data_IF_193103517035
#
_entry.id   IF_193103517035
#
_cell.length_a   1.000
_cell.length_b   1.000
_cell.length_c   1.000
_cell.angle_alpha   90.00
_cell.angle_beta   90.00
_cell.angle_gamma   90.00
#
_symmetry.space_group_name_H-M   'P 1'
#
loop_
_entity.id
_entity.type
_entity.pdbx_description
1 polymer ?
#
# COMPACT_ATOMS: atom_id res chain seq x y z
N UNK A 1 4.61 -18.66 -3.63
CA UNK A 1 3.12 -17.65 -2.99
C UNK A 1 2.14 -17.59 -3.66
N UNK A 2 2.39 -16.67 -4.94
CA UNK A 2 1.43 -15.93 -6.21
C UNK A 2 0.46 -17.48 -6.14
N UNK A 3 1.29 -18.55 -6.59
CA UNK A 3 0.02 -19.41 -7.45
C UNK A 3 -0.64 -20.03 -6.03
N UNK A 4 -0.61 -20.38 -4.85
CA UNK A 4 -1.12 -20.55 -4.12
C UNK A 4 -2.72 -19.37 -3.64
N UNK A 5 -2.07 -17.86 -3.56
CA UNK A 5 -3.12 -16.89 -4.08
C UNK A 5 -3.33 -16.61 -5.00
N UNK A 6 -3.61 -16.77 -6.22
CA UNK A 6 -3.90 -17.67 -7.27
C UNK A 6 -5.62 -18.55 -6.94
N UNK A 7 -5.00 -19.68 -6.33
CA UNK A 7 -6.19 -20.62 -5.95
C UNK A 7 -7.06 -20.11 -5.00
N UNK A 8 -6.64 -19.20 -3.90
CA UNK A 8 -7.57 -19.00 -3.08
C UNK A 8 -8.26 -17.35 -3.29
N UNK A 9 -7.81 -16.75 -4.85
CA UNK A 9 -8.23 -15.50 -4.95
C UNK A 9 -7.73 -15.18 -6.56
N UNK A 10 -8.90 -15.34 -7.66
CA UNK A 10 -8.29 -15.29 -8.98
C UNK A 10 -7.64 -13.95 -9.12
N UNK A 11 -7.42 -12.66 -8.32
CA UNK A 11 -6.80 -12.21 -8.52
C UNK A 11 -5.09 -12.31 -8.53
N UNK A 12 -4.63 -11.86 -9.04
CA UNK A 12 -2.78 -12.21 -8.56
C UNK A 12 -2.27 -11.12 -7.99
N UNK A 13 -3.44 -9.97 -7.35
CA UNK A 13 -2.65 -8.69 -7.05
C UNK A 13 -2.76 -9.28 -5.48
N UNK A 14 -1.84 -8.81 -4.37
CA UNK A 14 -1.44 -8.66 -3.19
C UNK A 14 -1.14 -7.89 -2.68
N UNK A 15 -2.39 -7.24 -1.81
CA UNK A 15 -1.69 -5.63 -1.20
C UNK A 15 -1.02 -6.02 -0.04
N UNK A 16 -0.38 -5.38 -0.17
CA UNK A 16 0.95 -5.68 1.36
C UNK A 16 1.14 -5.15 2.18
N UNK A 17 1.08 -3.26 1.66
CA UNK A 17 1.23 -2.57 2.53
C UNK A 17 0.19 -1.81 2.27
N UNK A 18 -0.88 -0.96 3.33
CA UNK A 18 -1.80 0.31 2.85
C UNK A 18 -1.63 1.37 3.75
N UNK A 19 -1.72 2.63 3.31
CA UNK A 19 -1.78 4.39 4.05
C UNK A 19 -3.50 4.35 4.40
N UNK A 20 -3.27 4.18 5.47
CA UNK A 20 -4.83 4.64 6.32
C UNK A 20 -4.76 6.09 6.99
N UNK A 21 -5.54 6.70 7.30
CA UNK A 21 -6.28 7.86 7.57
C UNK A 21 -7.97 7.59 8.99
N UNK A 22 -7.37 8.20 10.54
CA UNK A 22 -7.81 7.74 11.27
C UNK A 22 -9.82 8.50 10.51
N UNK A 23 -10.56 7.99 10.84
CA UNK A 23 -11.80 8.29 10.63
C UNK A 23 -12.23 9.83 10.82
N UNK A 24 -11.84 10.54 11.92
CA UNK A 24 -12.26 11.35 12.60
C UNK A 24 -11.70 12.85 11.52
N UNK A 25 -10.20 12.24 11.39
CA UNK A 25 -9.22 13.03 10.45
C UNK A 25 -10.08 13.22 8.96
N UNK A 26 -10.00 12.31 8.36
CA UNK A 26 -10.93 12.21 7.26
C UNK A 26 -12.22 12.97 7.01
N UNK A 27 -13.16 13.04 7.64
CA UNK A 27 -14.21 13.71 7.75
C UNK A 27 -13.80 15.36 8.09
N UNK A 28 -13.18 15.78 8.66
CA UNK A 28 -12.55 17.26 9.23
C UNK A 28 -12.08 18.07 7.71
N UNK A 29 -11.07 16.26 7.68
CA UNK A 29 -10.09 17.24 5.94
C UNK A 29 -10.08 16.67 4.68
N UNK A 30 -11.34 15.84 4.32
CA UNK A 30 -11.86 15.54 2.67
C UNK A 30 -11.36 16.23 1.52
N UNK A 31 -11.18 18.07 1.59
CA UNK A 31 -10.28 18.34 0.73
C UNK A 31 -9.06 18.22 0.23
N UNK A 32 -8.23 17.44 1.64
CA UNK A 32 -6.57 17.57 1.72
C UNK A 32 -6.61 16.01 1.05
N UNK A 33 -7.65 15.07 1.17
CA UNK A 33 -7.18 13.25 0.73
C UNK A 33 -6.66 13.41 -0.53
N UNK A 34 -7.20 13.83 -1.59
CA UNK A 34 -6.52 14.05 -3.05
C UNK A 34 -4.97 14.29 -2.89
N UNK A 35 -4.94 15.58 -2.53
CA UNK A 35 -3.88 16.02 -2.04
C UNK A 35 -2.34 15.18 -1.45
N UNK A 36 -3.34 14.69 -0.46
CA UNK A 36 -2.12 13.65 0.33
C UNK A 36 -1.94 12.20 -0.57
N UNK A 37 -2.81 11.62 -1.56
CA UNK A 37 -2.22 10.96 -2.08
C UNK A 37 -1.56 11.02 -3.11
N UNK A 38 -1.51 12.11 -4.07
CA UNK A 38 -0.98 12.71 -4.93
C UNK A 38 0.59 12.70 -4.51
N UNK A 39 1.03 13.10 -2.94
CA UNK A 39 2.01 13.04 -2.05
C UNK A 39 2.62 11.82 -2.06
N UNK A 40 1.57 10.79 -1.47
CA UNK A 40 2.14 9.30 -1.73
C UNK A 40 3.04 8.43 -3.06
N UNK A 41 1.86 8.93 -4.06
CA UNK A 41 1.96 8.68 -5.25
C UNK A 41 3.47 9.16 -6.19
N UNK A 42 3.82 10.64 -5.71
CA UNK A 42 4.58 10.78 -6.22
C UNK A 42 5.81 10.56 -5.59
N UNK A 43 6.23 10.58 -4.29
CA UNK A 43 7.08 9.75 -3.71
C UNK A 43 7.55 8.03 -3.36
N UNK A 44 6.39 7.64 -4.77
CA UNK A 44 6.64 6.11 -5.39
C UNK A 44 7.26 6.24 -6.57
N UNK A 45 6.34 7.11 -7.01
CA UNK A 45 7.10 7.84 -8.55
C UNK A 45 8.69 8.15 -8.37
N UNK A 46 9.48 8.59 -7.91
CA UNK A 46 10.48 9.48 -7.57
C UNK A 46 11.54 8.03 -6.72
N UNK A 47 11.07 7.65 -6.01
CA UNK A 47 12.00 6.37 -5.22
C UNK A 47 12.10 5.19 -6.40
N UNK A 48 11.25 5.11 -7.20
CA UNK A 48 11.61 3.75 -8.72
C UNK A 48 12.71 4.71 -9.96
N UNK A 49 12.37 6.41 -10.39
CA UNK A 49 12.88 7.03 -10.81
C UNK A 49 14.44 7.21 -10.63
N UNK A 50 14.13 7.20 -9.10
CA UNK A 50 15.76 7.76 -8.49
C UNK A 50 16.24 7.16 -7.06
N UNK A 51 16.77 5.53 -7.72
CA UNK A 51 16.70 4.74 -6.72
C UNK A 51 18.02 5.29 -5.61
N UNK A 52 19.55 5.60 -6.46
CA UNK A 52 20.37 5.93 -5.81
C UNK A 52 20.08 7.38 -4.68
N UNK A 53 19.41 8.23 -4.95
CA UNK A 53 19.26 9.57 -4.04
C UNK A 53 18.30 8.89 -3.22
N UNK A 54 17.03 7.83 -3.56
CA UNK A 54 16.37 7.52 -2.75
C UNK A 54 16.99 7.40 -1.73
N UNK A 55 17.47 6.15 -1.82
CA UNK A 55 18.32 5.16 -1.19
C UNK A 55 19.03 6.07 0.30
N UNK A 56 19.69 7.04 -0.20
CA UNK A 56 20.23 7.66 0.23
C UNK A 56 19.25 9.08 1.51
N UNK A 57 18.19 8.94 0.62
CA UNK A 57 17.16 10.02 1.67
C UNK A 57 16.57 8.59 2.83
N UNK A 58 16.45 7.66 2.60
CA UNK A 58 16.07 6.41 3.28
C UNK A 58 16.87 5.96 4.48
N UNK A 59 18.08 6.28 3.91
CA UNK A 59 19.24 5.57 5.16
C UNK A 59 19.43 6.24 6.13
N UNK A 60 19.21 7.59 5.95
CA UNK A 60 19.26 9.13 6.89
C UNK A 60 18.02 8.49 7.99
N UNK A 61 17.12 7.96 7.66
CA UNK A 61 15.73 7.97 8.13
C UNK A 61 15.46 6.75 9.19
N UNK A 62 16.04 5.51 8.44
CA UNK A 62 16.29 4.09 9.03
C UNK A 62 17.46 3.80 9.27
N UNK A 63 18.54 4.24 9.53
CA UNK A 63 19.74 3.36 10.36
C UNK A 63 20.28 2.48 9.01
N UNK A 64 19.75 2.20 7.78
CA UNK A 64 20.25 0.94 6.73
C UNK A 64 21.22 1.38 6.12
N UNK A 65 21.98 0.48 5.79
CA UNK A 65 22.87 1.34 4.67
C UNK A 65 22.42 1.47 3.18
N UNK A 66 22.97 2.95 2.95
CA UNK A 66 22.60 3.19 1.37
C UNK A 66 22.29 2.22 0.11
N UNK A 67 23.49 1.58 0.12
CA UNK A 67 24.18 0.41 -0.62
C UNK A 67 22.41 -0.32 -0.67
N UNK A 68 22.58 -0.93 0.59
CA UNK A 68 20.96 -2.59 0.41
C UNK A 68 19.50 -1.96 0.17
N UNK A 69 19.89 -0.83 0.52
CA UNK A 69 18.73 0.12 0.07
C UNK A 69 18.19 0.18 -1.73
N UNK A 70 19.37 0.82 -1.95
CA UNK A 70 19.51 0.60 -3.08
C UNK A 70 18.96 -0.62 -4.28
N UNK A 71 19.93 -1.33 -3.80
CA UNK A 71 19.67 -3.00 -4.07
C UNK A 71 18.40 -3.62 -3.95
N UNK A 72 17.58 -2.98 -2.96
CA UNK A 72 16.65 -3.42 -2.68
C UNK A 72 15.10 -2.64 -3.40
N UNK A 73 15.69 -1.22 -3.93
CA UNK A 73 15.01 -0.11 -4.59
C UNK A 73 15.11 -0.91 -6.37
N UNK A 74 15.87 -1.39 -6.32
CA UNK A 74 16.18 -1.95 -8.03
C UNK A 74 15.62 -3.03 -8.13
N UNK A 75 15.70 -4.03 -7.38
CA UNK A 75 15.01 -5.60 -7.29
C UNK A 75 13.59 -5.20 -7.46
N UNK A 76 12.90 -4.27 -7.65
CA UNK A 76 11.32 -4.21 -7.53
C UNK A 76 10.46 -4.59 -6.59
N UNK A 77 11.35 -5.33 -5.72
CA UNK A 77 10.80 -6.14 -4.42
C UNK A 77 9.46 -5.36 -3.81
N UNK A 78 9.88 -4.20 -3.52
CA UNK A 78 8.70 -2.86 -2.81
C UNK A 78 7.53 -3.09 -3.56
N UNK A 79 7.09 -2.95 -4.71
CA UNK A 79 6.33 -2.72 -5.79
C UNK A 79 5.65 -2.01 -5.05
N UNK A 80 6.65 -0.50 -5.51
CA UNK A 80 5.86 0.87 -4.84
C UNK A 80 5.04 1.21 -5.47
N UNK A 81 3.99 0.31 -6.07
CA UNK A 81 3.13 0.75 -7.22
C UNK A 81 2.22 1.40 -6.49
N UNK A 82 1.77 2.92 -6.29
CA UNK A 82 0.80 3.66 -4.79
C UNK A 82 -0.75 3.94 -6.17
N UNK A 83 -2.02 3.13 -5.36
CA UNK A 83 -3.14 3.02 -5.94
C UNK A 83 -4.05 3.53 -5.20
N UNK A 84 -5.42 4.15 -5.27
CA UNK A 84 -6.61 3.91 -4.24
C UNK A 84 -6.99 2.63 -3.91
N UNK A 85 -7.15 1.98 -2.84
CA UNK A 85 -7.82 1.10 -2.04
C UNK A 85 -9.27 1.12 -3.11
N UNK A 86 -9.81 1.86 -3.38
CA UNK A 86 -11.14 1.68 -3.48
C UNK A 86 -11.53 1.79 -4.94
N UNK A 87 -10.25 1.34 -5.57
CA UNK A 87 -9.91 1.01 -7.31
C UNK A 87 -9.86 -0.80 -7.50
N UNK A 88 -9.51 -0.98 -6.45
CA UNK A 88 -9.16 -2.84 -6.19
C UNK A 88 -9.92 -3.43 -4.95
N UNK A 89 -11.20 -3.09 -4.88
CA UNK A 89 -11.66 -3.58 -3.71
C UNK A 89 -11.71 -5.33 -3.68
N UNK A 90 -11.65 -5.84 -4.46
CA UNK A 90 -11.41 -7.39 -4.96
C UNK A 90 -10.34 -7.90 -3.84
N UNK A 91 -9.35 -7.11 -4.16
CA UNK A 91 -7.97 -7.69 -3.82
C UNK A 91 -7.91 -7.54 -2.40
N UNK A 92 -8.61 -6.32 -2.17
CA UNK A 92 -8.36 -5.57 -0.57
C UNK A 92 -9.67 -7.05 0.79
N UNK A 93 -10.35 -6.96 -0.16
CA UNK A 93 -11.37 -8.08 0.29
C UNK A 93 -10.80 -9.35 0.39
N UNK A 94 -10.12 -9.68 -0.43
CA UNK A 94 -9.59 -11.22 -0.54
C UNK A 94 -8.22 -11.63 0.73
N UNK A 95 -7.60 -10.19 1.21
CA UNK A 95 -6.70 -10.25 1.80
C UNK A 95 -7.29 -9.66 3.29
N UNK A 96 -8.80 -9.59 3.44
CA UNK A 96 -9.37 -9.53 4.72
C UNK A 96 -9.87 -11.06 4.85
N UNK A 97 -10.43 -11.41 4.06
CA UNK A 97 -10.82 -12.75 3.80
C UNK A 97 -9.83 -13.85 4.51
N UNK A 98 -8.47 -13.69 4.14
CA UNK A 98 -7.54 -14.46 4.26
C UNK A 98 -7.37 -14.24 5.97
N UNK A 99 -6.89 -12.99 6.09
CA UNK A 99 -7.06 -12.33 7.72
C UNK A 99 -8.11 -13.39 8.45
N UNK A 100 -9.33 -13.09 8.26
CA UNK A 100 -10.65 -14.25 9.12
C UNK A 100 -10.17 -15.43 8.74
N UNK A 101 -10.05 -16.15 7.71
CA UNK A 101 -9.36 -17.48 8.11
C UNK A 101 -8.36 -17.96 8.78
N UNK A 102 -7.55 -17.27 8.57
CA UNK A 102 -6.37 -16.72 9.26
C UNK A 102 -6.63 -17.01 10.88
N UNK A 103 -7.82 -16.31 11.39
CA UNK A 103 -7.95 -15.81 12.48
C UNK A 103 -7.25 -14.99 13.45
N UNK A 104 -6.31 -13.89 12.49
CA UNK A 104 -5.88 -12.36 12.70
C UNK A 104 -7.13 -11.65 12.62
N UNK A 105 -8.09 -11.77 12.40
CA UNK A 105 -9.63 -11.18 12.08
C UNK A 105 -10.91 -11.97 12.45
N UNK A 106 -11.38 -11.24 13.76
CA UNK A 106 -12.64 -11.89 14.04
C UNK A 106 -13.54 -12.41 13.18
N UNK A 107 -13.70 -11.40 12.38
CA UNK A 107 -14.64 -11.17 11.14
C UNK A 107 -14.44 -10.12 10.30
N UNK A 108 -15.05 -9.96 8.79
CA UNK A 108 -14.85 -9.05 7.75
C UNK A 108 -15.00 -7.72 8.37
N UNK A 109 -14.46 -6.78 7.75
CA UNK A 109 -14.74 -5.14 7.90
C UNK A 109 -15.54 -5.12 7.19
N UNK A 110 -16.36 -3.58 8.12
CA UNK A 110 -17.38 -2.98 7.56
C UNK A 110 -16.45 -2.39 6.36
N UNK A 111 -17.32 -1.98 4.75
CA UNK A 111 -17.36 -1.62 3.56
C UNK A 111 -16.22 -0.28 3.55
N UNK A 112 -17.05 0.50 4.85
CA UNK A 112 -16.46 1.97 4.59
C UNK A 112 -15.22 2.04 5.32
N UNK A 113 -14.62 0.98 5.52
CA UNK A 113 -13.06 1.07 6.14
C UNK A 113 -12.53 1.53 4.37
N UNK A 114 -12.78 0.96 3.26
CA UNK A 114 -12.05 1.31 2.11
C UNK A 114 -12.47 3.02 1.53
N UNK A 115 -11.45 3.64 1.45
CA UNK A 115 -11.74 4.81 1.00
C UNK A 115 -12.02 4.90 -0.50
N UNK A 116 -12.52 5.47 -1.36
CA UNK A 116 -13.26 5.63 -2.52
C UNK A 116 -13.04 6.96 -2.99
N UNK A 117 -12.52 7.58 -3.70
CA UNK A 117 -12.45 9.09 -4.48
C UNK A 117 -13.27 9.38 -5.36
N UNK A 118 -14.17 8.74 -5.31
CA UNK A 118 -15.56 8.79 -6.30
C UNK A 118 -16.43 8.50 -5.73
N UNK A 119 -16.93 8.69 -4.48
CA UNK A 119 -18.11 7.88 -3.49
C UNK A 119 -17.94 9.66 -2.63
#
# INVERSE_FOLDING_TARGET
MVGTWKKFHKSPLIPYLGVAAHASWVRTHKPLIPKLYETYKAAGEFIKSHPTEAAQIIAKGTGIPDAVLEDLIESDRLRLNVYWAGTHVDAIDAVFEAGVKAGYLKKMPAADVVYHPAR
#
